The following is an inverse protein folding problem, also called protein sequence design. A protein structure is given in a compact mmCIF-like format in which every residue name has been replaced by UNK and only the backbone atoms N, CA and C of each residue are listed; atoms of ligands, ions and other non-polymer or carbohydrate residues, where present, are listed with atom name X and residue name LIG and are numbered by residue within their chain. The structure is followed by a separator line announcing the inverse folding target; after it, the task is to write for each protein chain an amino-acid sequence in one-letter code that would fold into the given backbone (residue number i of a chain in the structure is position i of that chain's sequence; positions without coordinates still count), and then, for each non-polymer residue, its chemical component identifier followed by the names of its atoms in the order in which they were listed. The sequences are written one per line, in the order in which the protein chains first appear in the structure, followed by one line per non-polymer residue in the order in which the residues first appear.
data_IF_899180142636
#
_entry.id   IF_899180142636
#
_cell.length_a   1.000
_cell.length_b   1.000
_cell.length_c   1.000
_cell.angle_alpha   90.00
_cell.angle_beta   90.00
_cell.angle_gamma   90.00
#
_symmetry.space_group_name_H-M   'P 1'
#
loop_
_entity.id
_entity.type
_entity.pdbx_description
1 polymer ?
#
# COMPACT_ATOMS: atom_id res chain seq x y z
N UNK A 1 -13.25 34.67 -6.72
CA UNK A 1 -13.47 36.01 -6.49
C UNK A 1 -12.25 36.48 -6.88
N UNK A 2 -11.55 38.00 -7.33
CA UNK A 2 -10.76 38.28 -8.19
C UNK A 2 -10.02 37.90 -9.49
N UNK A 3 -10.75 38.68 -10.96
CA UNK A 3 -10.18 39.61 -11.60
C UNK A 3 -11.12 40.06 -12.29
N UNK A 4 -12.13 40.95 -12.90
CA UNK A 4 -11.27 42.20 -12.90
C UNK A 4 -10.70 42.55 -14.69
N UNK A 5 -11.65 42.86 -15.44
CA UNK A 5 -11.68 44.01 -16.03
C UNK A 5 -10.61 43.93 -17.17
N UNK A 6 -10.25 43.12 -18.11
CA UNK A 6 -9.68 43.54 -18.96
C UNK A 6 -10.40 44.04 -19.98
N UNK A 7 -10.92 45.33 -20.41
CA UNK A 7 -11.66 46.45 -20.88
C UNK A 7 -10.72 46.71 -22.13
N UNK A 8 -9.89 45.37 -22.72
CA UNK A 8 -9.17 46.09 -24.21
C UNK A 8 -10.12 46.19 -24.97
N UNK A 9 -9.51 47.97 -25.04
CA UNK A 9 -10.07 49.06 -26.72
C UNK A 9 -10.01 48.34 -27.60
N UNK A 10 -10.51 47.30 -28.44
CA UNK A 10 -10.38 46.67 -29.48
C UNK A 10 -11.11 47.89 -30.31
N UNK A 11 -10.41 49.19 -31.07
CA UNK A 11 -11.15 50.22 -31.69
C UNK A 11 -11.15 49.35 -33.16
N UNK A 12 -12.08 48.57 -33.31
CA UNK A 12 -12.40 47.84 -34.51
C UNK A 12 -11.95 48.82 -35.99
N UNK A 13 -10.45 48.82 -36.15
CA UNK A 13 -10.64 49.68 -37.50
C UNK A 13 -10.95 49.46 -38.91
N UNK A 14 -12.70 49.33 -38.75
CA UNK A 14 -13.29 49.38 -39.99
C UNK A 14 -12.52 49.87 -41.09
N UNK A 15 -12.19 49.10 -41.93
CA UNK A 15 -11.35 49.48 -43.71
C UNK A 15 -12.99 49.93 -43.88
N UNK A 16 -13.76 50.07 -43.75
CA UNK A 16 -15.45 50.16 -44.65
C UNK A 16 -15.14 51.39 -44.48
N UNK A 17 -14.48 52.50 -43.62
CA UNK A 17 -15.05 53.96 -43.16
C UNK A 17 -13.68 54.69 -44.07
N UNK A 18 -12.58 53.91 -44.22
CA UNK A 18 -11.65 54.62 -44.93
C UNK A 18 -11.99 54.48 -46.84
N UNK A 19 -12.48 53.02 -47.12
CA UNK A 19 -12.47 53.00 -48.21
C UNK A 19 -13.45 54.39 -49.16
N UNK A 20 -14.26 54.87 -48.42
CA UNK A 20 -14.97 55.78 -48.95
C UNK A 20 -13.83 57.46 -49.20
N UNK A 21 -12.86 57.36 -48.52
CA UNK A 21 -12.16 58.38 -48.53
C UNK A 21 -11.05 57.63 -50.04
N UNK A 22 -10.48 56.52 -49.47
CA UNK A 22 -10.02 56.41 -50.37
C UNK A 22 -10.44 56.35 -52.42
N UNK A 23 -11.93 56.12 -52.23
CA UNK A 23 -12.63 56.25 -53.52
C UNK A 23 -12.58 57.29 -54.13
N UNK A 24 -12.75 58.44 -52.62
CA UNK A 24 -12.71 59.61 -53.39
C UNK A 24 -11.85 60.40 -53.45
N UNK A 25 -10.55 59.98 -53.33
CA UNK A 25 -8.75 60.46 -53.52
C UNK A 25 -8.78 59.58 -54.74
N UNK A 26 -9.21 58.40 -55.30
CA UNK A 26 -9.24 57.99 -56.56
C UNK A 26 -9.68 58.40 -57.50
N UNK A 27 -11.10 58.87 -57.31
CA UNK A 27 -11.98 59.76 -58.29
C UNK A 27 -11.48 61.44 -58.42
N UNK A 28 -11.28 62.25 -57.32
CA UNK A 28 -10.21 63.08 -57.55
C UNK A 28 -9.17 62.84 -58.27
N UNK A 29 -8.13 61.92 -57.90
CA UNK A 29 -7.21 61.96 -58.84
C UNK A 29 -7.44 61.87 -60.90
N UNK A 30 -8.51 60.96 -60.79
CA UNK A 30 -9.17 60.53 -62.00
C UNK A 30 -10.02 61.92 -62.73
N UNK A 31 -10.31 62.99 -61.82
CA UNK A 31 -10.76 64.33 -62.26
C UNK A 31 -9.83 65.01 -62.55
N UNK A 32 -8.10 65.24 -61.88
CA UNK A 32 -7.74 66.24 -61.78
C UNK A 32 -7.25 66.56 -63.24
N UNK A 33 -7.28 66.05 -64.03
CA UNK A 33 -6.72 66.53 -65.61
C UNK A 33 -7.57 67.62 -66.08
N UNK A 34 -9.40 66.98 -65.59
CA UNK A 34 -10.14 67.66 -65.70
C UNK A 34 -10.32 68.88 -65.19
N UNK A 35 -10.57 68.90 -63.86
CA UNK A 35 -10.35 70.08 -63.13
C UNK A 35 -9.59 71.10 -63.50
N UNK A 36 -7.90 70.61 -63.75
CA UNK A 36 -6.67 71.03 -64.05
C UNK A 36 -6.87 71.99 -65.21
N UNK A 37 -7.93 71.67 -66.48
CA UNK A 37 -7.83 71.96 -67.74
C UNK A 37 -8.63 73.34 -67.36
N UNK A 38 -9.80 73.09 -66.58
CA UNK A 38 -11.10 73.86 -65.90
C UNK A 38 -10.54 74.95 -65.31
N UNK A 39 -9.72 75.17 -64.57
CA UNK A 39 -8.88 76.42 -63.63
C UNK A 39 -7.35 76.69 -64.83
N UNK A 40 -7.19 76.12 -65.29
CA UNK A 40 -5.96 76.45 -66.76
C UNK A 40 -6.94 77.36 -67.39
N UNK A 41 -7.75 77.03 -67.90
CA UNK A 41 -8.73 77.80 -69.39
C UNK A 41 -9.33 78.97 -68.26
N UNK A 42 -9.55 78.83 -66.57
CA UNK A 42 -10.09 80.02 -66.25
C UNK A 42 -9.00 81.17 -65.49
N UNK A 43 -8.21 80.86 -65.37
CA UNK A 43 -7.07 81.33 -64.99
C UNK A 43 -6.22 82.16 -66.48
N UNK A 44 -6.35 81.55 -67.42
CA UNK A 44 -5.24 81.88 -68.75
C UNK A 44 -6.28 82.11 -69.77
N UNK A 45 -6.86 83.60 -69.84
CA UNK A 45 -8.09 83.95 -70.68
C UNK A 45 -7.19 84.52 -71.66
N UNK A 46 -5.50 85.11 -71.40
CA UNK A 46 -4.61 85.01 -72.55
C UNK A 46 -3.48 84.69 -72.79
N UNK A 47 -3.15 83.98 -73.76
CA UNK A 47 -2.17 82.97 -73.62
C UNK A 47 -0.70 84.04 -74.24
N UNK A 48 -0.82 85.06 -74.90
CA UNK A 48 0.54 86.05 -75.19
C UNK A 48 0.67 86.71 -74.04
N UNK A 49 0.54 86.76 -73.06
CA UNK A 49 0.90 87.44 -71.31
C UNK A 49 1.47 86.21 -70.57
N UNK A 50 1.67 85.22 -71.24
CA UNK A 50 2.21 84.19 -70.17
C UNK A 50 3.73 83.81 -70.85
N UNK A 51 3.71 83.47 -71.64
CA UNK A 51 4.95 83.03 -72.29
C UNK A 51 6.56 83.62 -71.60
N UNK A 52 6.37 84.66 -71.02
CA UNK A 52 7.76 84.86 -70.32
C UNK A 52 7.48 84.55 -68.80
N UNK A 53 6.57 83.90 -68.74
CA UNK A 53 6.34 83.80 -66.60
C UNK A 53 6.03 82.33 -66.64
N UNK A 54 5.86 81.58 -67.74
CA UNK A 54 5.82 80.01 -67.27
C UNK A 54 7.18 79.29 -66.51
N UNK A 55 7.93 79.90 -66.33
CA UNK A 55 9.63 79.12 -65.84
C UNK A 55 8.58 79.26 -64.39
N UNK A 56 8.01 80.31 -63.48
CA UNK A 56 7.57 81.17 -62.40
C UNK A 56 6.34 80.01 -62.07
N UNK A 57 5.60 79.33 -62.84
CA UNK A 57 4.50 78.55 -62.42
C UNK A 57 5.09 76.95 -62.70
N UNK A 58 6.51 76.81 -63.26
CA UNK A 58 7.31 75.68 -63.46
C UNK A 58 8.15 74.86 -61.55
N UNK A 59 8.94 76.77 -61.40
CA UNK A 59 9.35 76.72 -60.49
C UNK A 59 8.22 76.41 -59.00
N UNK A 60 6.74 76.91 -58.88
CA UNK A 60 6.28 76.90 -57.88
C UNK A 60 5.66 75.45 -58.18
N UNK A 61 5.62 74.85 -59.37
CA UNK A 61 4.92 73.20 -59.44
C UNK A 61 6.36 72.15 -58.75
N UNK A 62 7.44 72.67 -59.22
CA UNK A 62 8.27 72.54 -58.15
C UNK A 62 9.19 72.06 -56.91
N UNK A 63 8.74 73.28 -56.47
CA UNK A 63 8.60 73.56 -55.03
C UNK A 63 7.35 72.82 -54.46
N UNK A 64 6.35 72.65 -55.03
CA UNK A 64 5.30 71.63 -53.95
C UNK A 64 5.81 70.33 -54.24
N UNK A 65 6.21 70.22 -54.93
CA UNK A 65 6.76 68.48 -55.63
C UNK A 65 7.88 67.99 -54.59
N UNK A 66 8.78 69.69 -54.25
CA UNK A 66 9.84 69.14 -53.42
C UNK A 66 9.38 68.90 -52.27
N UNK A 67 8.52 69.89 -51.72
CA UNK A 67 7.38 69.72 -50.62
C UNK A 67 6.79 68.49 -50.10
N UNK A 68 6.15 68.13 -51.23
CA UNK A 68 5.20 66.71 -50.82
C UNK A 68 6.41 65.87 -51.15
N UNK A 69 7.76 65.81 -52.13
CA UNK A 69 8.46 64.75 -51.62
C UNK A 69 9.22 64.82 -49.87
N UNK A 70 9.90 65.98 -49.36
CA UNK A 70 10.32 65.95 -48.00
C UNK A 70 9.05 65.74 -47.39
N UNK A 71 7.98 66.16 -47.28
CA UNK A 71 6.33 65.53 -46.24
C UNK A 71 6.34 63.96 -46.39
N UNK A 72 6.65 63.19 -47.21
CA UNK A 72 6.93 61.95 -47.07
C UNK A 72 7.84 61.05 -46.79
N UNK A 73 9.26 61.89 -46.54
CA UNK A 73 10.05 61.07 -46.64
C UNK A 73 10.07 61.35 -44.83
N UNK A 74 9.76 62.84 -44.40
CA UNK A 74 9.55 62.62 -43.21
C UNK A 74 8.43 61.84 -42.45
N UNK A 75 7.34 61.67 -43.09
CA UNK A 75 6.54 60.52 -42.66
C UNK A 75 7.07 59.15 -42.56
N UNK A 76 7.87 58.61 -43.66
CA UNK A 76 8.56 57.26 -43.89
C UNK A 76 9.68 57.62 -42.78
N UNK A 77 10.16 58.47 -42.29
CA UNK A 77 11.39 58.24 -41.24
C UNK A 77 10.77 57.75 -39.71
N UNK A 78 9.58 59.25 -39.47
CA UNK A 78 8.62 58.42 -38.97
C UNK A 78 7.87 56.69 -38.50
N UNK A 79 7.14 56.72 -39.84
CA UNK A 79 6.49 55.36 -39.96
C UNK A 79 7.94 54.01 -39.58
N UNK A 80 9.03 54.51 -40.09
CA UNK A 80 10.58 53.46 -39.88
C UNK A 80 10.51 53.40 -38.19
N UNK A 81 10.71 54.70 -37.53
CA UNK A 81 10.49 54.89 -36.01
C UNK A 81 9.44 54.21 -35.32
N UNK A 82 8.03 54.25 -35.57
CA UNK A 82 7.49 53.57 -35.13
C UNK A 82 7.42 52.40 -35.14
N UNK A 83 8.06 51.50 -36.32
CA UNK A 83 8.02 50.55 -36.55
C UNK A 83 9.35 49.71 -35.73
N UNK A 84 10.03 50.50 -35.51
CA UNK A 84 11.42 49.41 -35.38
C UNK A 84 10.90 50.17 -33.66
N UNK A 85 10.05 50.50 -33.04
CA UNK A 85 9.87 50.76 -31.92
C UNK A 85 8.76 49.55 -31.25
N UNK A 86 7.65 49.81 -31.86
CA UNK A 86 6.53 48.27 -32.11
C UNK A 86 7.82 46.65 -32.04
N UNK A 87 8.94 46.54 -32.55
CA UNK A 87 9.68 45.67 -33.12
C UNK A 87 10.44 45.72 -31.73
N UNK A 88 10.97 46.46 -31.17
CA UNK A 88 11.19 46.83 -29.38
C UNK A 88 10.16 45.96 -28.80
N UNK A 89 9.15 46.38 -28.57
CA UNK A 89 8.36 46.08 -27.67
C UNK A 89 7.64 44.48 -27.77
N UNK A 90 7.03 44.08 -29.12
CA UNK A 90 7.30 42.72 -29.65
C UNK A 90 8.57 41.97 -28.15
N UNK A 91 9.23 42.29 -28.94
CA UNK A 91 10.70 41.50 -28.51
C UNK A 91 10.83 41.54 -26.82
N UNK A 92 10.44 42.34 -26.16
CA UNK A 92 10.18 42.57 -25.29
C UNK A 92 9.16 41.78 -24.00
N UNK A 93 8.17 41.85 -24.76
CA UNK A 93 6.73 41.02 -24.47
C UNK A 93 7.07 39.80 -24.79
N UNK A 94 7.71 39.43 -25.76
CA UNK A 94 7.98 37.63 -26.30
C UNK A 94 9.01 37.45 -24.71
N UNK A 95 9.89 38.41 -24.82
CA UNK A 95 10.96 37.57 -24.12
C UNK A 95 10.21 37.43 -22.28
N UNK A 96 9.44 38.26 -22.21
CA UNK A 96 9.00 38.14 -20.60
C UNK A 96 7.70 37.15 -20.88
N UNK A 97 7.10 36.65 -21.90
CA UNK A 97 6.68 35.87 -22.07
C UNK A 97 7.25 34.24 -22.09
N UNK A 98 8.84 34.22 -22.62
CA UNK A 98 9.65 32.99 -22.33
C UNK A 98 9.82 33.16 -21.15
N UNK A 99 9.87 34.14 -20.43
CA UNK A 99 10.60 33.86 -19.11
C UNK A 99 9.39 33.53 -17.87
N UNK A 100 8.46 33.42 -18.53
CA UNK A 100 6.84 33.38 -17.44
C UNK A 100 6.93 32.07 -17.85
N UNK A 101 6.71 31.59 -18.64
CA UNK A 101 6.32 29.81 -19.54
C UNK A 101 7.72 29.21 -19.10
N UNK A 102 8.65 29.32 -19.18
CA UNK A 102 9.85 28.53 -18.37
C UNK A 102 9.67 28.59 -16.77
N UNK A 103 8.96 29.61 -16.09
CA UNK A 103 9.22 29.51 -14.79
C UNK A 103 8.02 28.26 -14.90
N UNK A 104 6.49 28.74 -15.20
CA UNK A 104 6.00 27.93 -14.71
C UNK A 104 5.94 26.17 -15.41
N UNK A 105 6.74 26.03 -16.19
CA UNK A 105 7.04 24.73 -17.37
C UNK A 105 7.52 24.12 -15.90
N UNK A 106 9.02 24.77 -15.25
CA UNK A 106 9.61 24.27 -14.19
C UNK A 106 8.72 24.35 -13.00
N UNK A 107 7.80 24.45 -12.52
CA UNK A 107 6.99 24.68 -11.90
C UNK A 107 6.25 23.56 -11.40
N UNK A 108 5.36 23.35 -12.90
CA UNK A 108 4.51 22.13 -12.85
C UNK A 108 5.65 20.76 -13.06
N UNK A 109 6.99 21.36 -13.81
CA UNK A 109 7.86 19.72 -13.93
C UNK A 109 8.20 19.60 -12.54
N UNK A 110 8.52 20.53 -11.24
CA UNK A 110 8.83 20.36 -9.93
C UNK A 110 7.40 19.53 -9.13
N UNK A 111 6.47 20.04 -9.40
CA UNK A 111 5.02 19.56 -9.24
C UNK A 111 4.88 18.08 -9.07
N UNK A 112 5.21 17.70 -10.49
CA UNK A 112 4.71 16.60 -11.08
C UNK A 112 5.47 15.34 -10.39
N UNK A 113 7.09 15.75 -10.50
CA UNK A 113 8.02 15.04 -9.92
C UNK A 113 7.27 14.90 -8.37
N UNK A 114 7.10 15.97 -7.22
CA UNK A 114 6.47 15.79 -6.14
C UNK A 114 5.52 15.02 -6.34
N UNK A 115 4.62 15.04 -6.88
CA UNK A 115 3.12 14.14 -7.30
C UNK A 115 3.45 12.45 -7.58
N UNK A 116 4.91 12.44 -8.40
CA UNK A 116 5.14 11.19 -8.35
C UNK A 116 5.52 9.90 -7.84
N UNK A 117 6.41 10.79 -6.77
CA UNK A 117 7.12 10.12 -5.64
C UNK A 117 5.89 10.08 -4.62
N UNK A 118 5.22 10.47 -3.76
CA UNK A 118 4.08 10.70 -3.29
C UNK A 118 3.20 9.51 -3.88
N UNK A 119 3.07 9.11 -5.21
CA UNK A 119 2.12 8.52 -6.22
C UNK A 119 2.83 6.78 -5.52
N UNK A 120 4.37 6.95 -6.07
CA UNK A 120 5.22 5.80 -5.85
C UNK A 120 5.45 5.01 -4.10
N UNK A 121 5.36 6.45 -3.03
CA UNK A 121 5.21 5.97 -1.97
C UNK A 121 4.23 5.26 -1.57
N UNK A 122 2.84 6.16 -1.92
CA UNK A 122 1.72 5.22 -1.24
C UNK A 122 1.31 3.70 -2.43
N UNK A 123 1.88 3.79 -3.35
CA UNK A 123 1.89 2.44 -4.10
C UNK A 123 2.58 1.37 -3.73
N UNK A 124 3.60 1.91 -2.55
CA UNK A 124 4.62 0.63 -2.25
C UNK A 124 3.89 0.58 -0.96
N UNK A 125 3.41 1.33 0.10
CA UNK A 125 2.81 1.19 1.86
C UNK A 125 1.66 0.26 0.97
N UNK A 126 0.55 0.42 0.11
CA UNK A 126 0.04 -0.28 -0.35
C UNK A 126 -0.03 -1.68 -0.41
N UNK A 127 1.27 -1.90 -1.34
CA UNK A 127 1.84 -3.07 -1.88
C UNK A 127 2.25 -3.85 -0.31
N UNK A 128 2.63 -2.85 0.02
CA UNK A 128 3.06 -4.11 1.19
C UNK A 128 2.03 -4.48 2.46
N UNK A 129 1.46 -3.71 2.82
CA UNK A 129 -0.24 -4.01 3.32
C UNK A 129 -0.76 -5.09 2.99
N UNK A 130 -1.30 -5.18 1.38
CA UNK A 130 -1.81 -6.44 0.46
C UNK A 130 -0.80 -7.21 0.76
N UNK A 131 0.39 -7.48 1.07
CA UNK A 131 1.54 -8.33 1.28
C UNK A 131 1.57 -9.19 2.33
N UNK A 132 1.31 -8.16 3.57
CA UNK A 132 0.69 -8.57 4.73
C UNK A 132 -0.27 -9.23 5.27
N UNK A 133 -1.25 -9.05 4.30
CA UNK A 133 -2.75 -8.54 4.79
C UNK A 133 -2.70 -10.71 3.53
N UNK A 134 -2.34 -10.43 2.54
CA UNK A 134 -2.40 -11.86 1.84
C UNK A 134 -1.53 -12.96 2.77
N UNK A 135 -0.71 -12.63 3.68
CA UNK A 135 0.11 -13.80 4.22
C UNK A 135 -0.52 -14.04 5.64
N UNK A 136 -1.08 -12.78 5.71
CA UNK A 136 -2.48 -13.44 7.30
C UNK A 136 -3.49 -14.39 6.52
N UNK A 137 -4.12 -13.85 5.99
CA UNK A 137 -5.40 -14.45 5.27
C UNK A 137 -4.44 -16.30 5.09
N UNK A 138 -3.49 -16.30 4.40
CA UNK A 138 -3.08 -17.83 4.10
C UNK A 138 -2.73 -18.55 5.59
N UNK A 139 -2.23 -17.74 6.62
CA UNK A 139 -1.51 -18.56 7.82
C UNK A 139 -3.19 -18.88 8.16
N UNK A 140 -3.94 -18.34 8.56
CA UNK A 140 -5.06 -18.49 8.87
C UNK A 140 -6.23 -19.72 8.29
N UNK A 141 -5.91 -19.65 6.92
CA UNK A 141 -6.57 -20.54 6.38
C UNK A 141 -5.69 -22.03 6.83
N UNK A 142 -4.13 -21.86 6.50
CA UNK A 142 -3.68 -23.14 6.82
C UNK A 142 -4.04 -23.57 8.66
N UNK A 143 -3.63 -22.54 9.50
CA UNK A 143 -4.31 -22.62 10.96
C UNK A 143 -5.38 -23.60 10.93
N UNK A 144 -7.01 -23.04 10.56
CA UNK A 144 -7.78 -23.61 10.77
C UNK A 144 -8.04 -24.81 9.86
N UNK A 145 -7.20 -25.22 8.77
CA UNK A 145 -7.33 -26.63 7.96
C UNK A 145 -6.97 -27.51 9.14
N UNK A 146 -5.61 -27.21 9.63
CA UNK A 146 -4.79 -27.96 10.58
C UNK A 146 -5.62 -28.45 11.85
N UNK A 147 -6.17 -27.44 12.45
CA UNK A 147 -7.02 -27.52 13.96
C UNK A 147 -8.35 -28.38 13.27
N UNK A 148 -8.85 -28.42 12.15
CA UNK A 148 -10.07 -28.91 11.54
C UNK A 148 -9.51 -30.57 11.20
N UNK A 149 -8.05 -31.11 11.01
CA UNK A 149 -7.66 -31.90 10.44
C UNK A 149 -6.68 -33.17 11.81
N UNK A 150 -7.09 -31.98 12.75
CA UNK A 150 -6.70 -32.58 14.60
C UNK A 150 -8.01 -33.60 14.74
N UNK A 151 -9.01 -32.54 14.62
CA UNK A 151 -10.47 -32.87 15.10
C UNK A 151 -10.99 -34.25 14.42
N UNK A 152 -10.57 -34.54 12.66
CA UNK A 152 -11.25 -35.60 12.15
C UNK A 152 -9.96 -36.94 12.35
N UNK A 153 -8.59 -36.63 12.89
CA UNK A 153 -7.95 -37.35 13.27
C UNK A 153 -7.92 -38.06 14.62
N UNK A 154 -8.92 -37.14 15.52
CA UNK A 154 -9.17 -37.93 16.90
C UNK A 154 -10.72 -38.71 16.31
N UNK A 155 -11.42 -38.79 15.42
CA UNK A 155 -12.86 -39.44 14.97
C UNK A 155 -11.68 -40.53 14.34
N UNK A 156 -10.67 -40.64 13.46
CA UNK A 156 -9.90 -41.81 12.93
C UNK A 156 -8.93 -42.86 14.08
N UNK A 157 -8.88 -42.56 15.32
CA UNK A 157 -8.16 -43.15 16.02
C UNK A 157 -9.21 -44.18 16.28
N UNK A 158 -8.71 -45.73 15.64
CA UNK A 158 -8.85 -47.01 16.42
C UNK A 158 -8.58 -47.73 17.00
N UNK A 159 -9.16 -47.90 18.53
CA UNK A 159 -8.63 -48.67 19.46
C UNK A 159 -9.16 -49.58 19.72
N UNK A 160 -9.14 -50.95 20.35
CA UNK A 160 -9.86 -51.99 20.40
C UNK A 160 -9.53 -51.99 21.89
N UNK A 161 -10.36 -52.76 22.46
CA UNK A 161 -10.54 -53.66 24.01
C UNK A 161 -11.11 -55.03 23.82
N UNK A 162 -10.11 -55.53 24.44
CA UNK A 162 -10.38 -57.23 24.50
C UNK A 162 -11.31 -57.75 26.06
N UNK A 163 -12.88 -56.91 25.76
CA UNK A 163 -13.48 -57.43 26.94
C UNK A 163 -14.04 -59.00 26.38
N UNK A 164 -14.04 -60.12 27.48
CA UNK A 164 -14.20 -61.32 27.65
C UNK A 164 -13.90 -61.65 25.99
N UNK A 165 -12.81 -61.64 25.44
CA UNK A 165 -12.28 -62.54 24.44
C UNK A 165 -12.96 -61.52 23.27
N UNK A 166 -13.57 -60.66 22.79
CA UNK A 166 -14.52 -60.15 22.27
C UNK A 166 -13.26 -58.19 21.88
N UNK A 167 -12.92 -58.58 20.55
CA UNK A 167 -12.23 -57.35 20.56
C UNK A 167 -13.51 -56.46 19.87
N UNK A 168 -13.56 -55.30 20.65
CA UNK A 168 -14.46 -54.08 20.60
C UNK A 168 -13.66 -53.03 19.88
N UNK A 169 -14.34 -52.41 19.02
CA UNK A 169 -13.96 -50.82 18.79
C UNK A 169 -14.36 -49.95 19.70
N UNK A 170 -13.55 -49.56 20.55
CA UNK A 170 -13.75 -48.13 21.50
C UNK A 170 -13.68 -46.86 21.03
N UNK A 171 -15.04 -45.84 20.86
CA UNK A 171 -15.14 -44.41 20.60
C UNK A 171 -13.96 -43.81 21.23
N UNK A 172 -13.54 -42.74 19.99
CA UNK A 172 -12.45 -42.25 20.85
C UNK A 172 -12.10 -41.41 22.37
N UNK A 173 -13.69 -40.56 22.28
CA UNK A 173 -13.43 -40.21 23.82
C UNK A 173 -13.73 -40.63 24.91
N UNK A 174 -14.32 -42.25 24.81
CA UNK A 174 -14.22 -43.17 25.97
C UNK A 174 -13.17 -43.48 25.76
N UNK A 175 -12.24 -43.71 25.10
CA UNK A 175 -10.73 -44.51 24.82
C UNK A 175 -9.57 -42.87 25.43
N UNK A 176 -9.65 -41.85 25.40
CA UNK A 176 -8.90 -40.65 26.50
C UNK A 176 -9.66 -40.69 27.64
N UNK A 177 -10.72 -40.85 27.90
CA UNK A 177 -11.37 -40.85 29.41
C UNK A 177 -10.76 -42.21 29.88
N UNK A 178 -10.58 -43.69 29.40
CA UNK A 178 -9.99 -44.84 29.89
C UNK A 178 -8.82 -44.61 29.99
N UNK A 179 -8.10 -43.91 29.11
CA UNK A 179 -6.54 -43.84 29.18
C UNK A 179 -6.33 -42.74 30.22
N UNK A 180 -6.45 -41.44 30.30
CA UNK A 180 -6.45 -40.28 31.02
C UNK A 180 -6.67 -40.84 32.86
N UNK A 181 -7.49 -42.05 33.32
CA UNK A 181 -7.97 -42.43 34.28
C UNK A 181 -6.69 -43.25 34.91
N UNK A 182 -6.33 -43.85 33.90
CA UNK A 182 -4.98 -44.62 34.19
C UNK A 182 -3.88 -43.94 34.42
N UNK A 183 -2.90 -42.70 33.45
CA UNK A 183 -2.35 -42.01 33.78
C UNK A 183 -2.51 -41.50 35.05
N UNK A 184 -3.21 -40.45 35.43
CA UNK A 184 -3.79 -39.98 36.48
C UNK A 184 -3.80 -41.15 37.94
N UNK A 185 -4.20 -42.29 37.63
CA UNK A 185 -3.48 -43.26 38.92
C UNK A 185 -2.13 -43.71 38.81
N UNK A 186 -1.76 -43.17 37.82
CA UNK A 186 -0.12 -43.87 37.84
C UNK A 186 0.94 -42.38 38.19
N UNK A 187 0.36 -41.54 37.96
CA UNK A 187 1.03 -40.12 38.66
C UNK A 187 1.00 -39.91 40.06
N UNK A 188 -0.57 -40.33 40.39
CA UNK A 188 -0.63 -40.22 42.10
C UNK A 188 0.10 -41.68 42.54
N UNK A 189 0.38 -42.56 41.84
CA UNK A 189 1.46 -43.87 42.61
C UNK A 189 2.71 -43.04 43.01
N UNK A 190 3.15 -42.08 41.66
CA UNK A 190 4.36 -41.58 41.29
C UNK A 190 4.51 -40.60 42.90
N UNK A 191 3.43 -39.98 42.56
CA UNK A 191 3.20 -39.00 44.09
C UNK A 191 3.64 -39.52 45.55
N UNK A 192 3.61 -40.68 45.74
CA UNK A 192 4.08 -41.51 46.95
C UNK A 192 5.38 -41.89 46.42
N UNK A 193 5.76 -42.12 45.60
CA UNK A 193 7.46 -42.84 45.59
C UNK A 193 8.51 -41.67 44.54
N UNK A 194 8.87 -40.50 44.69
CA UNK A 194 9.29 -39.53 43.90
C UNK A 194 10.39 -39.92 43.13
N UNK A 195 11.36 -40.87 44.30
CA UNK A 195 12.81 -41.58 44.14
C UNK A 195 12.80 -42.56 43.21
N UNK A 196 11.72 -43.02 42.40
CA UNK A 196 11.54 -44.53 41.73
C UNK A 196 11.56 -43.93 40.35
N UNK A 197 10.99 -42.47 39.92
CA UNK A 197 10.80 -41.64 38.58
C UNK A 197 11.87 -41.48 37.93
N UNK A 198 12.33 -41.88 36.75
CA UNK A 198 12.86 -41.83 36.01
C UNK A 198 12.40 -42.01 34.63
N UNK A 199 13.22 -41.46 33.29
CA UNK A 199 12.67 -41.79 31.82
C UNK A 199 12.40 -42.99 31.44
N UNK A 200 13.02 -44.09 31.64
CA UNK A 200 13.00 -45.30 31.55
C UNK A 200 11.57 -45.87 32.39
N UNK A 201 11.52 -45.53 33.70
CA UNK A 201 10.39 -46.56 34.47
C UNK A 201 9.76 -45.69 33.14
N UNK A 202 8.98 -44.36 33.72
CA UNK A 202 7.91 -43.59 32.69
C UNK A 202 7.54 -44.51 31.35
N UNK A 203 8.52 -44.82 30.94
CA UNK A 203 8.24 -45.34 29.21
C UNK A 203 8.41 -47.02 29.28
N UNK A 204 8.82 -47.78 30.33
CA UNK A 204 7.98 -48.95 30.97
C UNK A 204 6.58 -48.94 31.60
N UNK A 205 6.34 -47.89 32.12
CA UNK A 205 5.28 -47.48 32.52
C UNK A 205 4.36 -47.35 31.31
N UNK A 206 4.14 -46.82 30.53
CA UNK A 206 3.46 -46.10 29.51
C UNK A 206 3.26 -47.64 28.45
N UNK A 207 4.24 -48.11 28.47
CA UNK A 207 4.15 -49.18 27.30
C UNK A 207 3.64 -50.58 27.87
N UNK A 208 3.81 -50.58 29.47
CA UNK A 208 3.29 -52.11 29.92
C UNK A 208 2.03 -51.67 30.75
N UNK A 209 2.10 -50.41 31.10
CA UNK A 209 1.14 -50.43 32.09
C UNK A 209 -0.53 -49.56 31.86
N UNK A 210 -0.06 -48.39 30.53
CA UNK A 210 -1.03 -47.40 30.01
C UNK A 210 -1.15 -48.27 28.93
N UNK A 211 -0.61 -49.29 27.75
CA UNK A 211 -0.91 -49.80 27.05
C UNK A 211 -0.72 -50.84 26.81
N UNK A 212 -1.45 -51.82 27.36
CA UNK A 212 -1.42 -52.91 27.61
C UNK A 212 -1.84 -54.12 25.80
N UNK A 213 -0.52 -54.90 26.08
CA UNK A 213 -0.52 -55.46 24.55
C UNK A 213 -2.01 -55.66 24.01
N UNK A 214 -3.01 -55.52 23.47
CA UNK A 214 -3.33 -55.36 22.53
C UNK A 214 -2.69 -55.27 21.38
N UNK A 215 -2.88 -56.28 20.57
CA UNK A 215 -2.10 -56.83 19.41
C UNK A 215 -1.94 -55.92 18.46
N UNK A 216 -3.00 -54.82 18.51
CA UNK A 216 -3.59 -53.73 17.47
C UNK A 216 -3.35 -52.52 17.91
N UNK A 217 -2.45 -52.52 19.31
CA UNK A 217 -3.31 -51.09 19.85
C UNK A 217 -1.73 -50.88 20.21
N UNK A 218 -1.51 -49.54 18.99
CA UNK A 218 0.29 -49.05 18.88
C UNK A 218 0.48 -47.76 19.29
N UNK A 219 1.23 -47.42 20.53
CA UNK A 219 1.28 -45.63 21.06
C UNK A 219 1.37 -44.96 19.83
N UNK A 220 2.20 -45.57 18.64
CA UNK A 220 2.55 -44.73 17.46
C UNK A 220 1.08 -43.88 16.99
N UNK A 221 -0.30 -44.37 16.76
CA UNK A 221 -1.30 -43.91 16.32
C UNK A 221 -1.42 -42.55 17.50
N UNK A 222 -1.25 -42.70 18.50
CA UNK A 222 -1.58 -41.33 19.71
C UNK A 222 -0.28 -40.67 19.11
N UNK A 223 0.76 -40.90 18.71
CA UNK A 223 2.01 -39.90 18.80
C UNK A 223 1.70 -39.15 17.44
N UNK A 224 1.10 -39.55 16.82
CA UNK A 224 1.10 -39.09 15.07
C UNK A 224 -0.22 -37.99 15.48
N UNK A 225 -1.12 -38.39 16.30
CA UNK A 225 -2.25 -37.46 16.63
C UNK A 225 -1.97 -36.54 17.55
N UNK A 226 -0.64 -36.89 18.55
CA UNK A 226 -0.57 -35.51 19.13
C UNK A 226 0.72 -35.00 18.50
N UNK A 227 1.15 -35.33 17.09
CA UNK A 227 2.40 -34.31 16.14
C UNK A 227 1.59 -33.20 15.68
N UNK A 228 0.01 -33.44 15.25
CA UNK A 228 -0.72 -32.46 14.66
C UNK A 228 -0.18 -31.27 15.77
N UNK A 229 -0.47 -31.13 17.10
CA UNK A 229 -0.44 -30.37 18.03
C UNK A 229 1.42 -29.55 17.47
N UNK A 230 2.59 -30.45 17.45
CA UNK A 230 3.22 -30.01 17.15
C UNK A 230 3.46 -28.91 16.16
N UNK A 231 2.64 -29.38 14.72
CA UNK A 231 2.18 -28.64 13.76
C UNK A 231 2.05 -27.65 13.49
N UNK A 232 0.92 -27.18 14.45
CA UNK A 232 -0.15 -26.24 15.12
C UNK A 232 1.19 -25.20 15.80
N UNK A 233 1.55 -25.67 16.71
CA UNK A 233 2.51 -24.75 17.80
C UNK A 233 3.42 -24.29 16.82
N UNK A 234 4.21 -24.99 16.13
CA UNK A 234 5.47 -24.56 15.40
C UNK A 234 4.60 -23.19 14.27
N UNK A 235 3.59 -23.93 13.48
CA UNK A 235 2.98 -22.88 12.42
C UNK A 235 2.81 -21.22 13.14
N UNK A 236 2.07 -21.60 14.59
CA UNK A 236 2.01 -20.23 14.95
C UNK A 236 3.35 -19.78 15.67
N UNK A 237 4.66 -20.35 16.16
CA UNK A 237 5.72 -19.74 16.47
C UNK A 237 6.38 -19.04 15.48
N UNK A 238 6.58 -19.86 13.97
CA UNK A 238 7.36 -19.28 12.72
C UNK A 238 6.53 -18.35 12.11
N UNK A 239 5.48 -17.94 12.64
CA UNK A 239 4.81 -17.05 12.08
C UNK A 239 5.21 -15.49 12.31
N UNK A 240 5.55 -14.16 11.60
CA UNK A 240 5.85 -13.27 12.51
C UNK A 240 4.26 -12.51 12.35
N UNK A 241 3.94 -12.97 13.62
CA UNK A 241 2.71 -12.43 14.06
C UNK A 241 3.27 -11.41 15.60
N UNK A 242 1.97 -10.74 15.66
CA UNK A 242 2.67 -10.08 17.20
C UNK A 242 2.02 -10.87 18.81
N UNK A 243 3.00 -10.50 19.59
CA UNK A 243 3.06 -11.47 20.88
C UNK A 243 1.97 -11.50 21.21
N UNK A 244 0.90 -11.00 20.93
CA UNK A 244 -1.06 -10.89 21.38
C UNK A 244 -1.38 -11.70 20.69
N UNK A 245 -1.42 -11.51 19.37
CA UNK A 245 -2.10 -12.41 18.10
C UNK A 245 -1.54 -13.95 18.80
N UNK A 246 0.07 -14.20 18.39
CA UNK A 246 0.75 -15.55 19.05
C UNK A 246 -0.18 -16.27 20.20
N UNK A 247 -0.05 -15.24 21.32
CA UNK A 247 -0.84 -15.88 22.74
C UNK A 247 -2.43 -16.28 22.24
N UNK A 248 -3.03 -15.65 21.61
CA UNK A 248 -4.06 -15.98 21.74
C UNK A 248 -4.32 -17.24 20.36
N UNK A 249 -3.49 -17.18 19.38
CA UNK A 249 -3.52 -18.47 18.38
C UNK A 249 -2.81 -19.58 19.47
N UNK A 250 -2.20 -19.91 20.77
CA UNK A 250 -1.85 -20.86 20.94
C UNK A 250 -2.52 -20.87 22.55
N UNK A 251 -3.49 -20.35 22.83
CA UNK A 251 -5.16 -20.15 23.06
C UNK A 251 -6.12 -21.04 22.82
N UNK A 252 -6.04 -21.11 21.44
CA UNK A 252 -7.25 -21.64 20.87
C UNK A 252 -6.54 -22.91 20.65
N UNK A 253 -5.66 -23.63 20.65
CA UNK A 253 -4.60 -24.88 20.15
C UNK A 253 -5.21 -25.87 21.43
N UNK A 254 -4.41 -24.81 23.08
CA UNK A 254 -4.69 -25.01 24.30
C UNK A 254 -5.96 -25.81 24.26
N UNK A 255 -7.19 -24.78 23.93
CA UNK A 255 -8.58 -24.68 24.41
C UNK A 255 -9.23 -25.66 23.33
N UNK A 256 -9.13 -26.14 21.91
CA UNK A 256 -9.02 -27.22 21.14
C UNK A 256 -9.25 -28.82 22.01
N UNK A 257 -8.02 -28.94 22.62
CA UNK A 257 -7.84 -30.00 23.53
C UNK A 257 -8.55 -30.05 25.31
N UNK A 258 -9.70 -31.35 25.15
CA UNK A 258 -10.39 -31.52 26.38
C UNK A 258 -9.53 -32.21 27.62
N UNK A 259 -10.16 -31.99 28.85
CA UNK A 259 -9.30 -32.41 29.83
C UNK A 259 -7.86 -33.58 29.60
N UNK A 260 -9.33 -34.57 29.17
CA UNK A 260 -8.41 -36.01 29.51
C UNK A 260 -7.15 -36.03 27.96
N UNK A 261 -7.50 -35.19 27.01
CA UNK A 261 -5.78 -35.23 26.07
C UNK A 261 -4.97 -34.25 26.69
N UNK A 262 -5.59 -33.03 27.68
CA UNK A 262 -4.18 -32.52 27.94
C UNK A 262 -3.26 -33.40 29.35
N UNK A 263 -3.94 -34.14 29.84
CA UNK A 263 -2.87 -34.98 30.51
C UNK A 263 -2.38 -36.31 30.50
N UNK A 264 -2.84 -36.61 29.10
CA UNK A 264 -2.12 -37.72 28.49
C UNK A 264 -0.82 -36.92 27.71
N UNK A 265 -1.11 -35.91 27.24
CA UNK A 265 -0.25 -35.31 26.53
C UNK A 265 1.09 -34.78 27.85
N UNK A 266 0.34 -34.28 28.71
CA UNK A 266 1.31 -34.28 29.78
C UNK A 266 1.98 -35.24 30.10
N UNK A 267 1.59 -36.53 30.26
CA UNK A 267 2.16 -37.60 30.51
C UNK A 267 2.84 -38.17 30.02
N UNK A 268 2.87 -38.10 28.72
CA UNK A 268 3.71 -38.79 27.24
C UNK A 268 4.57 -37.86 27.03
N UNK A 269 4.61 -36.75 27.09
CA UNK A 269 5.56 -35.47 26.44
C UNK A 269 6.84 -36.07 27.02
N UNK A 270 7.41 -35.70 28.21
CA UNK A 270 8.93 -35.96 28.16
C UNK A 270 9.58 -37.28 27.46
N UNK A 271 8.64 -38.50 27.45
CA UNK A 271 9.52 -39.63 26.33
C UNK A 271 9.73 -38.95 24.92
N UNK A 272 9.42 -37.92 24.50
CA UNK A 272 9.78 -37.37 23.07
C UNK A 272 10.19 -36.30 22.97
N UNK A 273 11.61 -35.81 22.77
CA UNK A 273 12.34 -34.76 23.23
C UNK A 273 11.40 -33.96 22.16
N UNK A 274 11.06 -34.22 20.59
CA UNK A 274 10.55 -33.29 19.75
C UNK A 274 9.31 -32.60 20.36
N UNK A 275 8.47 -32.96 20.98
CA UNK A 275 6.93 -32.73 21.21
C UNK A 275 7.43 -32.04 22.64
N UNK A 276 8.73 -32.16 23.25
CA UNK A 276 8.52 -31.28 24.44
C UNK A 276 9.23 -30.19 24.38
N UNK A 277 10.11 -30.30 23.38
CA UNK A 277 10.55 -28.99 23.15
C UNK A 277 10.17 -28.09 22.26
N UNK A 278 8.89 -28.81 21.48
CA UNK A 278 7.88 -27.77 20.40
C UNK A 278 6.80 -27.09 21.80
N UNK A 279 6.56 -27.78 22.96
CA UNK A 279 5.41 -27.45 23.66
C UNK A 279 6.26 -26.44 24.70
N UNK A 280 7.74 -26.45 24.78
CA UNK A 280 8.28 -24.84 25.51
C UNK A 280 7.22 -23.63 25.42
N UNK A 281 7.49 -22.78 25.87
CA UNK A 281 6.55 -21.53 25.44
C UNK A 281 5.17 -21.66 25.07
N UNK A 282 4.62 -22.62 25.17
CA UNK A 282 3.10 -22.22 24.30
C UNK A 282 2.38 -22.44 24.98
N UNK A 283 2.48 -22.31 26.63
CA UNK A 283 1.56 -22.08 27.45
C UNK A 283 0.17 -23.64 27.43
N UNK A 284 0.48 -24.77 26.82
CA UNK A 284 -0.83 -25.20 26.19
C UNK A 284 -1.49 -26.07 27.08
N UNK A 285 -1.09 -26.37 28.50
CA UNK A 285 -1.85 -26.79 29.52
C UNK A 285 -2.42 -25.66 30.11
N UNK A 286 -3.92 -26.05 30.18
CA UNK A 286 -4.72 -24.83 30.86
C UNK A 286 -6.02 -25.52 31.03
N UNK A 287 -6.02 -27.11 31.08
CA UNK A 287 -7.54 -27.96 31.83
C UNK A 287 -7.27 -28.03 33.08
N UNK A 288 -5.91 -28.58 33.94
CA UNK A 288 -5.81 -29.20 35.39
C UNK A 288 -4.98 -28.39 35.81
N UNK A 289 -5.22 -28.70 36.83
CA UNK A 289 -4.09 -28.43 38.67
C UNK A 289 -4.01 -28.88 39.40
N UNK A 290 -3.45 -28.61 40.47
CA UNK A 290 -3.35 -29.67 41.91
C UNK A 290 -2.30 -31.07 42.43
N UNK A 291 -2.21 -30.56 43.12
CA UNK A 291 -1.00 -31.44 43.97
C UNK A 291 -0.77 -32.70 43.60
N UNK A 292 -1.52 -33.46 43.05
CA UNK A 292 -1.50 -34.70 42.12
C UNK A 292 -0.41 -34.71 40.91
N UNK A 293 -0.03 -33.67 40.41
CA UNK A 293 0.46 -33.71 39.30
C UNK A 293 1.70 -32.71 39.82
N UNK A 294 2.04 -32.46 40.59
CA UNK A 294 2.87 -31.18 41.16
C UNK A 294 4.47 -31.70 40.86
N UNK A 295 4.61 -32.75 41.61
CA UNK A 295 6.12 -33.44 41.40
C UNK A 295 6.40 -34.30 40.18
N UNK A 296 5.72 -34.72 39.24
CA UNK A 296 5.88 -35.15 38.05
C UNK A 296 5.83 -33.58 37.23
N UNK A 297 5.51 -32.70 37.54
CA UNK A 297 5.58 -31.15 36.22
C UNK A 297 6.74 -30.65 36.58
N UNK A 298 7.07 -30.72 38.20
CA UNK A 298 8.32 -29.82 38.62
C UNK A 298 9.73 -30.50 38.03
N UNK A 299 9.54 -32.37 37.38
CA UNK A 299 10.43 -33.03 37.17
C UNK A 299 10.92 -33.05 35.95
N UNK A 300 9.62 -33.03 35.09
CA UNK A 300 10.01 -32.77 33.67
C UNK A 300 9.51 -30.96 32.97
N UNK A 301 8.64 -30.31 33.44
CA UNK A 301 8.38 -29.14 33.02
C UNK A 301 8.72 -28.00 33.46
N UNK A 302 8.48 -26.41 32.75
CA UNK A 302 8.88 -25.29 33.50
C UNK A 302 7.79 -24.47 33.62
N UNK A 303 7.60 -22.98 33.99
CA UNK A 303 6.13 -22.53 33.84
C UNK A 303 6.23 -22.24 32.43
N UNK A 304 6.83 -22.45 31.73
CA UNK A 304 6.50 -21.98 29.68
C UNK A 304 5.27 -23.07 29.64
N UNK A 305 5.29 -23.90 29.91
CA UNK A 305 4.46 -24.56 29.51
C UNK A 305 2.84 -24.77 29.84
N UNK A 306 2.47 -23.72 31.36
CA UNK A 306 1.19 -23.62 31.59
C UNK A 306 1.10 -22.45 31.58
N UNK A 307 -0.58 -22.41 31.13
CA UNK A 307 -1.27 -20.99 30.55
C UNK A 307 -2.42 -20.85 31.85
N UNK A 308 -2.35 -21.31 33.28
CA UNK A 308 -3.01 -21.25 34.82
C UNK A 308 -2.21 -20.77 35.53
N UNK A 309 -2.35 -19.71 35.92
CA UNK A 309 -1.75 -19.17 37.09
C UNK A 309 -1.46 -19.74 38.09
N UNK A 310 -2.10 -20.99 38.66
CA UNK A 310 -1.79 -21.65 39.67
C UNK A 310 -0.58 -22.50 39.16
N UNK A 311 0.02 -23.05 38.16
CA UNK A 311 1.45 -23.49 37.94
C UNK A 311 2.22 -22.25 37.86
N UNK A 312 1.84 -20.91 37.60
CA UNK A 312 3.23 -20.24 37.70
C UNK A 312 3.30 -19.69 38.64
N UNK A 313 2.21 -19.74 39.80
CA UNK A 313 2.47 -19.59 40.89
C UNK A 313 3.82 -20.88 41.63
N UNK A 314 2.89 -21.71 41.63
CA UNK A 314 4.05 -23.39 41.91
C UNK A 314 4.98 -23.30 41.51
N UNK A 315 5.55 -23.37 40.21
CA UNK A 315 6.95 -22.37 39.82
C UNK A 315 7.62 -21.84 40.14
N UNK A 316 7.24 -20.73 40.59
CA UNK A 316 8.09 -19.30 41.12
C UNK A 316 8.11 -19.77 42.44
N UNK A 317 7.25 -20.57 43.64
CA UNK A 317 7.79 -21.08 44.71
C UNK A 317 8.97 -22.31 45.11
N UNK A 318 8.67 -23.14 43.84
CA UNK A 318 9.30 -24.22 43.74
C UNK A 318 10.88 -23.88 43.18
N UNK A 319 10.84 -22.75 42.26
CA UNK A 319 11.94 -23.11 40.99
C UNK A 319 11.56 -23.79 39.46
N UNK A 320 12.35 -23.30 38.95
CA UNK A 320 12.67 -24.60 37.28
C UNK A 320 13.44 -25.56 38.09
N UNK A 321 13.10 -26.90 37.57
CA UNK A 321 13.80 -27.91 37.75
C UNK A 321 15.17 -27.49 36.59
N UNK A 322 16.22 -27.80 37.35
CA UNK A 322 17.88 -27.95 37.01
C UNK A 322 18.27 -28.79 36.02
#
# INVERSE_FOLDING_TARGET
MSNSTEKSIKKDFKISDYIGWILLGITLWFLFPWIFSFFFNWIMTDPKYYGENFGAVGDIYGSVNALFTSATLILVIVSTMMQRQANQDVREAMAKQLKQEQASSTAQLAQAIDSTKKQLELAIQVHEAQISESKYAIFNNKFYSLINFKSESVNNLVWYTDEHGVEQRIEPKIFFERLSKTVRHSLSVWSENPDEMDIEFLKKSVYIKTFPYSKRNDITSLLAYFSNYKYLIELVKNMDLSPIDKRMYLRIIANSMNYNEQIILFYISPLYKDLMECLKDSEIFVHFSGYRYEFFAHKFYNESYFGIEFWKEFFKEQGDPT
#
